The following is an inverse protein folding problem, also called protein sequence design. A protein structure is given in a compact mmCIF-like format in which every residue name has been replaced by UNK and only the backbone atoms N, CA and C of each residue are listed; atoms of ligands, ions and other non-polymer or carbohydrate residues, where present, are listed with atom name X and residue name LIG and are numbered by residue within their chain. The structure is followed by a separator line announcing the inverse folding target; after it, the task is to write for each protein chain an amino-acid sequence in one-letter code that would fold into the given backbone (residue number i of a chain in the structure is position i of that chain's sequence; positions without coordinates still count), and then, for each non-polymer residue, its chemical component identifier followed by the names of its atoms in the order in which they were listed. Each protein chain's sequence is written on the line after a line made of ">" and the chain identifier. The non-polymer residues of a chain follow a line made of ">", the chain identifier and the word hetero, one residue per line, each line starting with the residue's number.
data_IF_009090477536
#
_entry.id   IF_009090477536
#
_cell.length_a   1.000
_cell.length_b   1.000
_cell.length_c   1.000
_cell.angle_alpha   90.00
_cell.angle_beta   90.00
_cell.angle_gamma   90.00
#
_symmetry.space_group_name_H-M   'P 1'
#
loop_
_entity.id
_entity.type
_entity.pdbx_description
1 polymer ?
#
# COMPACT_ATOMS: atom_id res chain seq x y z
N UNK A 1 -3.62 24.09 12.50
CA UNK A 1 -2.16 23.49 12.15
C UNK A 1 -2.39 23.05 10.59
N UNK A 2 -1.75 23.21 9.80
CA UNK A 2 -1.10 22.85 8.56
C UNK A 2 -1.38 21.50 8.99
N UNK A 3 -2.06 20.26 7.19
CA UNK A 3 -2.18 19.16 7.32
C UNK A 3 -0.97 18.84 6.09
N UNK A 4 0.09 18.16 6.29
CA UNK A 4 0.63 17.72 5.20
C UNK A 4 0.90 16.56 5.16
N UNK A 5 1.14 15.86 3.55
CA UNK A 5 0.91 14.31 3.09
C UNK A 5 2.82 14.13 3.37
N UNK A 6 3.38 13.50 3.77
CA UNK A 6 5.12 13.43 4.22
C UNK A 6 4.88 12.14 3.87
N UNK A 7 6.14 11.76 2.92
CA UNK A 7 6.89 10.36 2.95
C UNK A 7 8.18 10.38 3.33
N UNK A 8 8.09 9.44 4.48
CA UNK A 8 9.54 8.85 5.10
C UNK A 8 9.32 7.55 5.47
N UNK A 9 10.52 6.65 5.58
CA UNK A 9 10.64 5.60 6.49
C UNK A 9 11.54 5.27 7.54
N UNK A 10 11.37 4.15 8.18
CA UNK A 10 12.32 4.15 9.59
C UNK A 10 13.80 4.10 8.75
N UNK A 11 14.00 3.65 7.75
CA UNK A 11 15.26 3.46 7.20
C UNK A 11 15.78 4.71 6.64
N UNK A 12 15.20 5.70 6.42
CA UNK A 12 15.54 7.07 6.09
C UNK A 12 15.84 8.03 7.17
N UNK A 13 15.51 7.88 7.90
CA UNK A 13 15.56 8.62 10.02
C UNK A 13 15.43 10.08 9.39
N UNK A 14 14.55 9.83 8.48
CA UNK A 14 13.85 11.37 8.72
C UNK A 14 12.56 11.83 7.65
N UNK A 15 11.89 12.67 7.49
CA UNK A 15 11.31 13.07 6.03
C UNK A 15 12.37 13.25 5.17
N UNK A 16 11.69 12.73 4.01
CA UNK A 16 12.06 13.00 2.52
C UNK A 16 11.63 13.92 1.21
N UNK A 17 9.91 13.38 1.58
CA UNK A 17 9.23 14.36 0.59
C UNK A 17 7.99 14.70 1.48
N UNK A 18 8.21 15.97 1.41
CA UNK A 18 7.22 16.57 1.93
C UNK A 18 6.88 18.17 1.26
N UNK A 19 5.67 18.54 1.23
CA UNK A 19 5.28 20.40 1.11
C UNK A 19 5.99 20.79 2.28
N UNK A 20 6.63 22.55 2.16
CA UNK A 20 6.94 23.06 2.66
C UNK A 20 5.89 24.13 2.98
N UNK A 21 4.96 24.63 3.98
CA UNK A 21 4.09 25.26 3.95
C UNK A 21 5.01 26.60 4.75
N UNK A 22 3.93 27.25 3.20
CA UNK A 22 3.89 28.87 2.89
C UNK A 22 5.01 28.58 1.75
N UNK A 23 5.17 27.84 1.31
CA UNK A 23 6.49 28.07 0.29
C UNK A 23 5.38 26.91 -0.60
N UNK A 24 5.07 26.07 -0.84
CA UNK A 24 4.02 25.55 -1.81
C UNK A 24 2.91 25.35 -1.58
N UNK A 25 2.01 24.94 -2.94
CA UNK A 25 0.52 24.81 -2.32
C UNK A 25 0.45 23.21 -2.15
N UNK A 26 -0.79 23.16 -1.83
CA UNK A 26 -0.67 21.37 -1.10
C UNK A 26 -1.35 20.78 -1.72
N UNK A 27 -1.24 19.28 -2.17
CA UNK A 27 -2.42 18.41 -2.92
C UNK A 27 -2.71 17.58 -1.72
N UNK A 28 -3.93 17.30 -0.97
CA UNK A 28 -4.45 16.36 -0.59
C UNK A 28 -3.76 15.00 -0.67
N UNK A 29 -3.21 14.03 -0.55
CA UNK A 29 -2.27 13.04 -0.99
C UNK A 29 -1.33 12.90 -1.48
N UNK A 30 -0.72 13.86 -2.20
CA UNK A 30 0.42 13.58 -2.44
C UNK A 30 2.13 14.19 -1.32
N UNK A 31 2.55 13.36 -1.40
CA UNK A 31 3.81 14.01 -1.15
C UNK A 31 4.77 15.02 -1.45
N UNK A 32 4.22 15.71 -2.52
CA UNK A 32 4.58 16.88 -3.37
C UNK A 32 6.36 16.36 -3.73
N UNK A 33 6.62 16.79 -3.41
CA UNK A 33 8.58 17.70 -3.43
C UNK A 33 9.66 16.83 -2.50
N UNK A 34 10.56 16.30 -3.03
CA UNK A 34 11.92 16.18 -2.12
C UNK A 34 12.02 17.38 -1.15
N UNK A 35 12.65 17.13 0.14
CA UNK A 35 12.70 18.44 0.75
C UNK A 35 14.35 18.72 0.05
N UNK A 36 15.07 19.64 0.65
CA UNK A 36 16.34 20.48 0.33
C UNK A 36 17.27 19.62 0.91
N UNK A 37 18.28 19.06 -0.23
CA UNK A 37 19.02 17.99 0.31
C UNK A 37 18.77 16.86 -0.63
N UNK A 38 17.78 16.09 -0.38
CA UNK A 38 16.86 14.95 -0.75
C UNK A 38 16.93 14.72 -2.44
N UNK A 39 17.50 13.71 -3.04
CA UNK A 39 17.30 13.63 -4.38
C UNK A 39 16.51 12.44 -4.34
N UNK A 40 15.41 12.46 -5.19
CA UNK A 40 14.23 11.06 -5.19
C UNK A 40 14.02 11.17 -6.84
N UNK A 41 13.48 10.05 -6.83
CA UNK A 41 13.24 9.75 -8.72
C UNK A 41 12.24 8.83 -8.51
N UNK A 42 11.11 8.49 -9.32
CA UNK A 42 10.40 7.86 -10.17
C UNK A 42 10.75 6.64 -11.29
N UNK A 43 11.28 6.26 -11.15
CA UNK A 43 11.61 4.98 -11.93
C UNK A 43 10.91 3.29 -12.94
N UNK A 44 11.79 3.33 -14.15
CA UNK A 44 10.99 1.71 -14.23
C UNK A 44 11.84 0.80 -13.78
N UNK A 45 11.25 -0.57 -14.25
CA UNK A 45 11.83 -1.61 -14.19
C UNK A 45 13.48 -1.40 -14.40
N UNK A 46 13.87 -1.06 -15.38
CA UNK A 46 15.29 -0.92 -15.81
C UNK A 46 16.46 0.05 -15.56
N UNK A 47 15.10 1.18 -14.57
CA UNK A 47 16.49 1.90 -13.61
C UNK A 47 15.74 3.41 -14.70
N UNK A 48 15.21 3.52 -15.61
CA UNK A 48 14.82 4.92 -17.15
C UNK A 48 14.21 5.70 -15.20
N UNK A 49 14.66 7.18 -16.01
CA UNK A 49 13.61 7.89 -14.79
C UNK A 49 12.26 8.03 -15.74
N UNK A 50 11.04 8.60 -14.71
CA UNK A 50 9.87 8.46 -15.91
C UNK A 50 9.79 9.91 -15.52
N UNK A 51 9.18 10.36 -16.27
CA UNK A 51 9.07 11.95 -16.88
C UNK A 51 7.14 12.49 -16.33
N UNK A 52 7.33 13.34 -15.65
CA UNK A 52 5.85 13.94 -15.07
C UNK A 52 4.95 14.13 -16.49
N UNK A 53 3.95 13.71 -16.62
CA UNK A 53 2.57 13.27 -17.78
C UNK A 53 2.11 15.10 -18.45
N UNK A 54 2.48 15.21 -19.51
CA UNK A 54 1.95 16.69 -20.21
C UNK A 54 0.55 16.81 -19.72
N UNK A 55 -0.26 16.13 -19.89
CA UNK A 55 -1.80 15.96 -19.33
C UNK A 55 -2.44 15.12 -18.29
N UNK A 56 -3.29 15.70 -17.60
CA UNK A 56 -4.31 14.96 -16.49
C UNK A 56 -4.67 13.91 -16.81
N UNK A 57 -5.12 13.98 -18.60
CA UNK A 57 -5.65 12.83 -18.83
C UNK A 57 -5.15 11.42 -18.81
N UNK A 58 -6.05 10.50 -18.81
CA UNK A 58 -4.83 9.03 -19.18
C UNK A 58 -4.79 8.30 -17.98
N UNK A 59 -3.79 7.28 -18.03
CA UNK A 59 -2.85 6.31 -17.30
C UNK A 59 -1.70 7.07 -17.31
N UNK A 60 -1.46 6.93 -15.90
CA UNK A 60 -0.41 7.71 -15.35
C UNK A 60 0.76 6.86 -15.33
N UNK A 61 1.71 7.33 -15.48
CA UNK A 61 3.24 6.02 -15.43
C UNK A 61 3.27 5.66 -14.61
N UNK A 62 3.23 4.91 -13.61
CA UNK A 62 3.82 4.63 -12.25
C UNK A 62 5.27 3.52 -12.54
N UNK A 63 5.72 4.01 -11.13
CA UNK A 63 6.98 3.22 -10.93
C UNK A 63 7.63 3.05 -9.89
N UNK A 64 8.81 2.61 -9.17
CA UNK A 64 9.85 2.75 -8.24
C UNK A 64 10.13 3.58 -7.28
N UNK A 65 9.84 4.52 -6.76
CA UNK A 65 10.58 5.16 -5.56
C UNK A 65 11.95 4.76 -5.09
N UNK A 66 13.00 5.81 -6.04
CA UNK A 66 14.41 5.84 -5.22
C UNK A 66 15.31 6.59 -4.83
N UNK A 67 15.84 7.00 -4.02
CA UNK A 67 16.39 7.79 -3.64
C UNK A 67 18.12 7.38 -4.48
N UNK A 68 18.45 8.96 -5.32
CA UNK A 68 19.90 8.37 -6.07
C UNK A 68 21.25 9.20 -5.62
N UNK A 69 20.48 9.41 -4.54
CA UNK A 69 22.05 10.00 -3.88
C UNK A 69 22.20 9.89 -2.09
N UNK A 70 23.32 9.85 -1.85
CA UNK A 70 23.08 9.84 0.26
C UNK A 70 22.60 10.81 0.55
N UNK A 71 21.93 10.84 1.70
CA UNK A 71 21.60 11.71 2.53
C UNK A 71 22.05 11.72 4.22
N UNK A 72 21.92 12.82 5.13
CA UNK A 72 22.60 12.38 6.43
C UNK A 72 21.86 11.67 7.16
N UNK A 73 20.66 10.80 7.00
CA UNK A 73 20.27 10.31 8.15
C UNK A 73 20.00 8.97 7.42
N UNK A 74 21.03 8.73 6.53
CA UNK A 74 20.54 7.46 5.89
C UNK A 74 20.87 6.07 6.31
N UNK A 75 20.00 4.84 6.72
CA UNK A 75 20.08 3.88 6.67
C UNK A 75 21.81 3.19 6.73
N UNK A 76 22.44 2.62 8.05
CA UNK A 76 24.19 2.24 7.92
C UNK A 76 23.78 0.97 7.40
N UNK A 77 23.23 0.25 7.90
CA UNK A 77 23.25 -1.56 8.10
C UNK A 77 21.84 -2.01 8.59
N UNK A 78 21.62 -3.02 8.98
CA UNK A 78 20.77 -3.72 9.78
C UNK A 78 21.59 -4.64 10.68
N UNK A 79 21.49 -4.52 12.39
CA UNK A 79 21.95 -5.11 13.59
C UNK A 79 22.33 -6.98 13.10
N UNK A 80 23.18 -7.03 12.64
CA UNK A 80 23.95 -8.53 12.50
C UNK A 80 23.29 -8.97 11.49
N UNK A 81 22.97 -8.87 10.17
CA UNK A 81 22.47 -8.96 8.98
C UNK A 81 22.91 -8.20 7.72
N UNK A 82 24.26 -7.78 7.51
CA UNK A 82 24.55 -7.04 6.64
C UNK A 82 23.76 -7.43 5.54
N UNK A 83 24.25 -8.86 5.00
CA UNK A 83 22.91 -9.25 3.54
C UNK A 83 21.71 -8.89 2.89
N UNK A 84 21.06 -9.06 4.32
CA UNK A 84 19.31 -8.38 3.62
C UNK A 84 19.30 -6.56 3.68
N UNK A 85 20.81 -6.14 4.39
CA UNK A 85 20.66 -4.57 4.28
C UNK A 85 20.94 -4.95 2.53
N UNK A 86 21.74 -5.41 1.74
CA UNK A 86 22.41 -4.80 1.30
C UNK A 86 21.00 -5.43 0.04
N UNK A 87 20.53 -6.88 0.39
CA UNK A 87 19.59 -7.45 -0.73
C UNK A 87 18.13 -6.59 -0.84
N UNK A 88 17.58 -5.90 0.11
CA UNK A 88 16.53 -5.44 0.71
C UNK A 88 16.65 -3.68 -0.24
N UNK A 89 18.08 -3.22 -0.04
CA UNK A 89 17.14 -1.48 -0.21
C UNK A 89 18.75 -1.34 -1.09
N UNK A 90 19.34 -2.79 -1.83
CA UNK A 90 20.36 -1.73 -2.95
C UNK A 90 20.72 -2.89 -3.83
N UNK A 91 20.19 -3.66 -3.86
CA UNK A 91 20.10 -5.09 -4.95
C UNK A 91 19.80 -4.68 -6.35
N UNK A 92 18.30 -4.30 -6.14
CA UNK A 92 17.57 -3.99 -7.40
C UNK A 92 18.04 -3.03 -8.36
N UNK A 93 18.72 -2.07 -7.82
CA UNK A 93 19.17 -1.13 -8.37
C UNK A 93 20.66 -0.98 -8.23
N UNK A 94 21.31 -1.60 -7.86
CA UNK A 94 23.11 -1.86 -7.53
C UNK A 94 23.48 -1.15 -8.37
N UNK A 95 23.74 -1.14 -9.65
CA UNK A 95 24.49 -0.45 -10.37
C UNK A 95 24.48 0.88 -10.71
N UNK A 96 23.37 1.56 -10.49
CA UNK A 96 23.02 2.65 -10.42
C UNK A 96 23.44 3.25 -8.92
N UNK A 97 23.62 2.23 -7.89
CA UNK A 97 23.87 2.01 -6.69
C UNK A 97 22.92 3.24 -5.87
N UNK A 98 21.49 3.32 -5.72
CA UNK A 98 20.49 3.94 -6.17
C UNK A 98 19.84 3.34 -4.56
N UNK A 99 19.09 3.61 -3.57
CA UNK A 99 18.18 3.14 -2.41
C UNK A 99 17.16 2.66 -2.95
N UNK A 100 16.61 1.59 -2.80
CA UNK A 100 15.30 1.25 -3.38
C UNK A 100 14.27 1.25 -2.35
N UNK A 101 13.60 2.15 -2.15
CA UNK A 101 12.65 2.48 -1.01
C UNK A 101 11.56 1.37 -0.75
N UNK A 102 11.12 0.61 -2.07
CA UNK A 102 10.08 -0.82 -1.63
C UNK A 102 8.67 0.02 -1.85
N UNK A 103 8.59 1.45 -2.34
CA UNK A 103 7.62 1.74 -2.59
C UNK A 103 7.36 2.49 -4.14
N UNK A 104 5.92 2.43 -4.54
CA UNK A 104 5.73 2.69 -5.71
C UNK A 104 5.26 3.60 -5.63
N UNK A 105 5.24 4.74 -7.16
CA UNK A 105 4.75 5.95 -6.91
C UNK A 105 4.94 6.48 -8.46
N UNK A 106 4.07 7.82 -8.51
CA UNK A 106 3.97 8.26 -9.64
C UNK A 106 3.85 10.06 -9.88
N UNK A 107 4.49 10.46 -10.74
CA UNK A 107 4.16 11.78 -11.19
C UNK A 107 2.82 12.26 -11.88
N UNK A 108 2.42 13.71 -11.26
CA UNK A 108 1.32 14.46 -12.12
C UNK A 108 2.47 15.55 -12.70
N UNK A 109 1.46 15.97 -13.01
CA UNK A 109 1.59 17.54 -14.44
C UNK A 109 2.55 18.42 -13.97
N UNK A 110 2.70 18.57 -12.32
CA UNK A 110 3.39 19.12 -11.94
C UNK A 110 4.60 18.68 -11.37
N UNK A 111 5.00 17.84 -11.25
CA UNK A 111 6.06 16.63 -10.94
C UNK A 111 5.76 16.36 -9.40
N UNK A 112 5.05 16.56 -8.62
CA UNK A 112 4.40 16.08 -7.74
C UNK A 112 4.83 14.50 -7.59
N UNK A 113 5.24 13.96 -6.68
CA UNK A 113 5.05 12.77 -6.14
C UNK A 113 4.08 12.63 -5.31
N UNK A 114 3.59 11.75 -6.13
CA UNK A 114 2.14 10.64 -5.16
C UNK A 114 3.20 8.95 -4.90
N UNK A 115 2.80 9.13 -3.76
CA UNK A 115 3.06 7.64 -3.14
C UNK A 115 1.25 6.64 -3.42
N UNK A 116 1.88 5.69 -4.01
CA UNK A 116 0.92 4.16 -4.24
C UNK A 116 1.17 3.58 -3.35
N UNK A 117 1.59 3.30 -2.50
CA UNK A 117 2.19 2.02 -1.87
C UNK A 117 3.15 1.27 -1.78
N UNK A 118 2.87 0.41 -0.59
CA UNK A 118 4.27 -0.80 -0.96
C UNK A 118 3.84 -1.69 -1.95
N UNK A 119 5.03 -1.69 -2.60
CA UNK A 119 5.23 -2.83 -4.12
C UNK A 119 4.95 -4.32 -3.90
N UNK A 120 4.94 -4.44 -2.85
CA UNK A 120 4.37 -5.76 -2.10
C UNK A 120 2.89 -5.82 -1.73
N UNK A 121 2.38 -4.67 -1.73
CA UNK A 121 1.17 -4.29 -1.92
C UNK A 121 0.15 -4.07 -2.92
N UNK A 122 0.62 -3.69 -4.30
CA UNK A 122 0.66 -3.25 -5.60
C UNK A 122 0.42 -5.00 -5.76
N UNK A 123 -0.83 -5.12 -6.53
CA UNK A 123 -1.76 -6.52 -6.67
C UNK A 123 -1.58 -6.33 -8.42
N UNK A 124 -1.25 -7.34 -8.59
CA UNK A 124 -1.16 -7.65 -10.51
C UNK A 124 -2.12 -8.54 -10.81
N UNK A 125 -3.35 -7.96 -11.51
CA UNK A 125 -4.43 -8.57 -11.11
C UNK A 125 -4.80 -8.43 -13.40
N UNK A 126 -4.62 -9.89 -13.57
CA UNK A 126 -5.23 -10.08 -15.17
C UNK A 126 -3.77 -8.67 -16.01
N UNK A 127 -2.56 -8.37 -15.70
CA UNK A 127 -1.70 -7.73 -15.85
C UNK A 127 -2.02 -6.00 -15.30
N UNK A 128 -3.19 -6.22 -14.93
CA UNK A 128 -3.45 -4.52 -14.17
C UNK A 128 -2.49 -3.81 -12.99
N UNK A 129 -1.79 -3.40 -12.70
CA UNK A 129 -1.27 -2.94 -11.22
C UNK A 129 -2.55 -1.87 -10.58
N UNK A 130 -2.93 -2.41 -9.49
CA UNK A 130 -4.09 -2.15 -8.77
C UNK A 130 -3.07 -2.18 -7.79
N UNK A 131 -3.29 -0.92 -6.58
CA UNK A 131 -3.00 -0.54 -5.18
C UNK A 131 -3.95 -1.07 -4.04
N UNK A 132 -3.35 -1.75 -3.49
CA UNK A 132 -4.48 -1.84 -2.03
C UNK A 132 -5.01 -1.11 -1.31
N UNK A 133 -4.32 0.16 -1.39
CA UNK A 133 -4.40 1.72 -1.09
C UNK A 133 -6.07 2.28 -1.57
N UNK A 134 -6.09 1.89 -2.63
CA UNK A 134 -7.06 2.42 -3.77
C UNK A 134 -8.08 1.72 -3.29
N UNK A 135 -8.24 0.66 -2.99
CA UNK A 135 -9.22 -0.63 -2.95
C UNK A 135 -9.83 -0.23 -1.41
N UNK A 136 -8.82 0.08 -0.38
CA UNK A 136 -9.49 -0.13 0.85
C UNK A 136 -9.80 1.28 0.99
N UNK A 137 -9.60 2.28 -0.02
CA UNK A 137 -10.30 3.87 0.35
C UNK A 137 -11.36 3.58 -0.23
N UNK A 138 -11.52 2.88 -1.64
CA UNK A 138 -13.08 2.97 -1.71
C UNK A 138 -14.42 1.96 -1.10
N UNK A 139 -13.25 1.02 -0.30
CA UNK A 139 -14.15 0.80 0.24
C UNK A 139 -14.88 1.16 1.97
N UNK A 140 -13.58 2.12 2.33
CA UNK A 140 -13.70 2.50 3.51
C UNK A 140 -14.89 4.24 3.34
N UNK A 141 -14.61 4.29 2.18
CA UNK A 141 -15.87 5.52 0.81
C UNK A 141 -17.24 4.96 1.47
N UNK A 142 -17.54 3.71 1.38
CA UNK A 142 -18.89 3.39 1.72
C UNK A 142 -19.51 3.22 3.16
N UNK A 143 -20.48 4.57 3.91
CA UNK A 143 -20.73 4.62 5.22
C UNK A 143 -20.98 3.46 6.16
N UNK A 144 -21.11 2.19 5.74
CA UNK A 144 -21.17 1.02 6.66
C UNK A 144 -20.11 0.48 6.74
N UNK A 145 -18.88 0.99 6.62
CA UNK A 145 -17.62 0.35 6.56
C UNK A 145 -16.45 1.03 7.75
N UNK A 146 -16.34 0.07 8.80
CA UNK A 146 -15.12 1.03 9.59
C UNK A 146 -13.56 1.08 8.98
N UNK A 147 -13.15 -0.13 8.78
CA UNK A 147 -11.63 -0.27 8.40
C UNK A 147 -12.12 -1.09 7.07
N UNK A 148 -10.87 -1.29 6.46
CA UNK A 148 -10.87 -1.90 5.26
C UNK A 148 -9.08 -2.65 5.32
N UNK A 149 -8.72 -3.62 4.75
CA UNK A 149 -8.05 -4.26 4.24
C UNK A 149 -7.72 -5.05 3.32
N UNK A 150 -6.83 -4.72 2.51
CA UNK A 150 -6.51 -5.83 1.38
C UNK A 150 -5.02 -6.04 0.94
N UNK A 151 -5.26 -7.41 0.34
CA UNK A 151 -4.44 -8.03 0.17
C UNK A 151 -4.60 -8.82 -1.35
N UNK A 152 -3.22 -9.31 -2.15
CA UNK A 152 -3.33 -10.20 -3.04
C UNK A 152 -3.21 -11.42 -2.76
N UNK A 153 -4.23 -12.55 -3.26
CA UNK A 153 -3.58 -13.32 -3.09
C UNK A 153 -3.32 -14.40 -4.65
N UNK A 154 -2.84 -15.49 -4.39
CA UNK A 154 -2.12 -15.91 -5.90
C UNK A 154 -3.39 -16.66 -5.93
N UNK A 155 -4.03 -16.24 -7.76
CA UNK A 155 -4.76 -17.07 -8.73
C UNK A 155 -4.22 -16.92 -10.06
N UNK A 156 -4.80 -18.70 -10.36
CA UNK A 156 -4.16 -19.05 -11.20
C UNK A 156 -4.81 -18.68 -12.97
N UNK A 157 -5.97 -18.00 -12.60
CA UNK A 157 -6.20 -17.34 -14.17
C UNK A 157 -6.30 -16.08 -14.01
N UNK A 158 -5.42 -14.86 -13.03
CA UNK A 158 -5.68 -13.70 -13.33
C UNK A 158 -4.42 -13.57 -12.64
N UNK A 159 -3.07 -14.08 -12.39
CA UNK A 159 -1.61 -14.35 -11.26
C UNK A 159 -2.51 -13.99 -9.79
N UNK A 160 -2.90 -12.64 -9.60
CA UNK A 160 -3.36 -12.54 -8.32
C UNK A 160 -5.29 -11.94 -8.42
N UNK A 161 -5.66 -12.55 -7.00
CA UNK A 161 -7.11 -12.19 -7.41
C UNK A 161 -6.74 -11.01 -5.54
N UNK A 162 -8.02 -10.04 -5.75
CA UNK A 162 -8.24 -9.48 -5.05
C UNK A 162 -8.89 -10.21 -3.59
N UNK A 163 -8.42 -9.80 -2.32
CA UNK A 163 -8.80 -10.32 -1.10
C UNK A 163 -9.01 -9.15 -0.69
N UNK A 164 -10.41 -8.38 -0.02
CA UNK A 164 -10.59 -8.22 0.98
C UNK A 164 -10.94 -8.53 2.25
N UNK A 165 -10.90 -7.74 3.66
CA UNK A 165 -11.21 -8.23 4.55
C UNK A 165 -11.89 -6.52 4.99
N UNK A 166 -13.28 -6.36 5.57
CA UNK A 166 -13.58 -5.27 5.99
C UNK A 166 -14.46 -5.29 7.33
N UNK A 167 -14.51 -4.38 8.29
CA UNK A 167 -15.06 -4.34 9.44
C UNK A 167 -15.92 -3.60 9.80
N UNK A 168 -17.55 -3.79 9.51
CA UNK A 168 -18.55 -2.65 9.35
C UNK A 168 -18.68 -1.69 10.48
N UNK A 169 -19.11 -0.74 10.06
CA UNK A 169 -19.39 -0.03 11.25
C UNK A 169 -20.93 -0.88 12.17
N UNK A 170 -20.75 0.18 13.65
CA UNK A 170 -21.72 -0.50 14.39
C UNK A 170 -23.24 -0.78 14.41
N UNK A 171 -23.84 0.46 13.44
CA UNK A 171 -25.09 0.53 13.24
C UNK A 171 -25.33 -0.25 11.84
N UNK A 172 -24.38 -0.86 11.38
CA UNK A 172 -24.36 -1.90 10.13
C UNK A 172 -24.01 -3.62 11.03
N UNK A 173 -23.50 -3.47 11.82
CA UNK A 173 -22.88 -4.66 12.26
C UNK A 173 -23.46 -6.31 12.20
N UNK A 174 -25.17 -5.73 12.17
CA UNK A 174 -26.47 -6.64 12.42
C UNK A 174 -26.55 -6.82 10.49
N UNK A 175 -26.02 -6.15 9.54
CA UNK A 175 -26.06 -6.56 7.74
C UNK A 175 -25.02 -7.50 7.43
N UNK A 176 -25.50 -8.51 7.86
CA UNK A 176 -24.93 -9.62 7.50
C UNK A 176 -25.02 -10.63 6.70
N UNK A 177 -24.58 -10.71 5.52
CA UNK A 177 -24.83 -11.81 4.23
C UNK A 177 -24.25 -11.12 2.82
N UNK A 178 -24.65 -12.05 1.96
CA UNK A 178 -24.26 -11.79 0.47
C UNK A 178 -24.53 -9.99 0.19
N UNK A 179 -25.57 -9.75 0.53
CA UNK A 179 -26.22 -8.16 -0.06
C UNK A 179 -25.31 -6.88 0.36
N UNK A 180 -24.58 -6.99 1.58
CA UNK A 180 -23.43 -6.60 1.73
C UNK A 180 -22.24 -6.35 1.24
N UNK A 181 -21.60 -7.73 1.01
CA UNK A 181 -21.06 -8.12 0.03
C UNK A 181 -20.68 -7.57 -1.05
N UNK A 182 -22.14 -7.55 -2.02
CA UNK A 182 -22.30 -7.57 -3.15
C UNK A 182 -22.48 -5.65 -3.16
N UNK A 183 -22.66 -5.23 -2.65
CA UNK A 183 -23.00 -3.93 -2.45
C UNK A 183 -21.13 -2.97 -2.17
N UNK A 184 -20.14 -3.58 -1.64
CA UNK A 184 -19.11 -3.13 -1.21
C UNK A 184 -18.40 -3.45 -2.70
N UNK A 185 -18.70 -4.51 -3.27
CA UNK A 185 -17.65 -5.33 -4.59
C UNK A 185 -18.50 -4.06 -5.69
N UNK A 186 -19.68 -3.79 -5.82
CA UNK A 186 -19.92 -3.20 -6.55
C UNK A 186 -19.21 -1.62 -6.66
N UNK A 187 -19.06 -1.10 -5.20
CA UNK A 187 -18.87 0.02 -4.98
C UNK A 187 -17.41 0.65 -5.55
N UNK A 188 -16.82 -0.81 -5.11
CA UNK A 188 -15.02 -1.02 -5.94
C UNK A 188 -15.06 -0.92 -7.16
N UNK A 189 -15.79 -1.33 -7.75
CA UNK A 189 -16.28 -1.82 -9.42
C UNK A 189 -16.69 -0.04 -10.23
N UNK A 190 -17.24 0.12 -9.33
CA UNK A 190 -17.41 1.78 -9.20
C UNK A 190 -16.99 3.36 -9.38
N UNK A 191 -15.96 3.20 -8.23
CA UNK A 191 -15.02 3.66 -8.02
C UNK A 191 -14.16 3.88 -8.50
N UNK A 192 -13.45 2.45 -8.94
CA UNK A 192 -11.88 2.51 -9.65
C UNK A 192 -11.89 1.95 -10.92
N UNK A 193 -12.53 0.64 -10.91
CA UNK A 193 -12.96 -0.19 -12.08
C UNK A 193 -13.47 -1.66 -12.12
N UNK A 194 -14.01 -2.13 -12.98
CA UNK A 194 -14.32 -3.41 -12.58
C UNK A 194 -13.47 -4.44 -12.40
N UNK A 195 -11.80 -4.36 -13.02
CA UNK A 195 -10.88 -5.27 -12.39
C UNK A 195 -10.69 -5.40 -11.27
N UNK A 196 -10.93 -4.07 -10.29
CA UNK A 196 -10.92 -4.15 -8.98
C UNK A 196 -11.84 -4.33 -8.37
N UNK A 197 -12.68 -4.96 -8.86
CA UNK A 197 -13.93 -6.00 -7.99
C UNK A 197 -12.94 -6.43 -7.27
N UNK A 198 -13.29 -6.38 -5.64
CA UNK A 198 -12.85 -7.84 -5.12
C UNK A 198 -13.38 -9.31 -5.21
N UNK A 199 -12.62 -10.16 -5.57
CA UNK A 199 -12.75 -11.48 -5.64
C UNK A 199 -13.56 -12.07 -4.64
N UNK A 200 -12.67 -12.09 -3.30
CA UNK A 200 -12.95 -12.44 -1.92
C UNK A 200 -13.55 -11.05 -1.33
N UNK A 201 -14.28 -11.07 -0.27
CA UNK A 201 -14.88 -9.93 0.44
C UNK A 201 -15.22 -11.07 2.16
N UNK A 202 -14.89 -10.56 2.53
CA UNK A 202 -14.63 -10.81 4.45
C UNK A 202 -15.19 -9.94 5.36
N UNK A 203 -16.35 -9.97 5.74
CA UNK A 203 -16.74 -8.77 6.68
C UNK A 203 -16.11 -9.68 8.18
N UNK A 204 -15.61 -9.03 8.85
CA UNK A 204 -14.74 -9.84 10.54
C UNK A 204 -14.98 -8.41 11.39
N UNK A 205 -14.46 -8.92 12.34
CA UNK A 205 -15.05 -8.69 13.56
C UNK A 205 -13.97 -7.27 14.22
N UNK A 206 -12.52 -7.89 13.46
CA UNK A 206 -11.27 -6.92 13.65
C UNK A 206 -10.20 -7.41 12.16
N UNK A 207 -9.38 -6.18 12.26
CA UNK A 207 -8.64 -6.11 11.88
C UNK A 207 -6.94 -7.03 12.13
N UNK A 208 -6.41 -7.95 12.26
CA UNK A 208 -4.79 -8.23 12.72
C UNK A 208 -4.01 -7.22 13.01
N UNK A 209 -3.91 -6.69 14.03
CA UNK A 209 -2.86 -5.16 14.15
C UNK A 209 -1.53 -5.20 15.05
N UNK A 210 -0.74 -4.73 15.07
CA UNK A 210 -0.07 -4.38 15.94
C UNK A 210 -0.10 -3.72 16.90
N UNK A 211 0.89 -3.83 18.05
CA UNK A 211 0.88 -2.84 18.99
C UNK A 211 0.87 -1.34 18.87
N UNK A 212 1.06 -1.10 18.22
CA UNK A 212 1.27 0.21 17.24
C UNK A 212 0.33 0.60 16.59
N UNK A 213 -1.05 -0.80 16.24
CA UNK A 213 -1.71 -0.31 15.27
C UNK A 213 -1.98 -0.54 14.50
N UNK A 214 -0.74 -1.15 13.56
CA UNK A 214 -0.29 -1.09 12.28
C UNK A 214 -1.42 -2.35 11.79
N UNK A 215 -2.22 -2.59 10.79
CA UNK A 215 -2.41 -3.56 10.27
C UNK A 215 -1.60 -4.59 9.88
N UNK A 216 -1.25 -5.83 10.06
CA UNK A 216 -0.19 -7.20 9.55
C UNK A 216 -1.15 -7.63 8.28
N UNK A 217 -1.01 -6.83 6.88
CA UNK A 217 -1.62 -8.04 5.73
C UNK A 217 -1.08 -8.84 5.33
N UNK A 218 0.46 -9.03 5.78
CA UNK A 218 0.97 -10.64 5.77
C UNK A 218 -0.08 -11.53 6.50
N UNK A 219 -0.13 -11.70 7.72
CA UNK A 219 -1.44 -12.69 7.95
C UNK A 219 -2.42 -12.61 7.06
N UNK A 220 -3.20 -11.73 7.02
CA UNK A 220 -4.46 -11.91 5.94
C UNK A 220 -4.33 -12.22 4.99
N UNK A 221 -2.95 -12.24 4.34
CA UNK A 221 -2.43 -12.76 2.80
C UNK A 221 -2.26 -14.22 2.95
N UNK A 222 -1.64 -14.41 4.30
CA UNK A 222 -1.28 -15.96 4.61
C UNK A 222 -3.12 -16.76 4.87
N UNK A 223 -3.81 -15.80 5.40
CA UNK A 223 -5.31 -16.47 5.62
C UNK A 223 -5.80 -16.92 4.13
N UNK A 224 -6.06 -15.79 3.12
CA UNK A 224 -6.31 -15.86 2.07
C UNK A 224 -5.74 -16.76 1.40
N UNK A 225 -4.48 -17.10 1.29
CA UNK A 225 -4.07 -17.79 0.68
C UNK A 225 -3.74 -19.54 1.00
N UNK A 226 -5.13 -19.86 2.53
CA UNK A 226 -5.06 -20.55 2.99
C UNK A 226 -3.92 -21.23 3.81
N UNK A 227 -2.55 -20.81 4.02
CA UNK A 227 -1.11 -20.46 4.47
C UNK A 227 -1.58 -21.24 5.85
N UNK A 228 -0.22 -21.44 6.77
CA UNK A 228 -0.05 -21.52 7.83
C UNK A 228 0.81 -19.81 8.63
N UNK A 229 0.01 -19.56 9.37
CA UNK A 229 0.29 -17.93 10.03
C UNK A 229 2.06 -17.97 10.13
N UNK A 230 2.76 -17.10 9.54
CA UNK A 230 4.16 -16.46 9.75
C UNK A 230 4.24 -16.18 11.31
N UNK A 231 4.86 -15.55 11.52
CA UNK A 231 5.11 -14.79 12.67
C UNK A 231 4.28 -13.87 13.17
N UNK A 232 3.64 -14.17 14.59
CA UNK A 232 2.38 -13.41 15.02
C UNK A 232 2.96 -12.75 16.60
N UNK A 233 4.21 -12.71 16.93
CA UNK A 233 5.05 -12.10 17.66
C UNK A 233 4.65 -10.72 18.44
N UNK A 234 4.25 -9.78 17.25
CA UNK A 234 3.80 -8.36 17.36
C UNK A 234 2.40 -8.31 17.36
N UNK A 235 1.64 -9.15 17.13
CA UNK A 235 0.44 -9.23 17.00
C UNK A 235 -0.76 -8.47 18.61
N UNK A 236 -1.21 -7.33 18.20
CA UNK A 236 -2.22 -7.04 19.84
C UNK A 236 -2.82 -8.19 20.36
N UNK A 237 -3.71 -8.84 19.74
CA UNK A 237 -5.08 -9.76 20.07
C UNK A 237 -4.74 -11.26 19.21
N UNK A 238 -3.97 -12.55 19.63
CA UNK A 238 -3.90 -13.70 19.14
C UNK A 238 -5.92 -13.90 18.77
N UNK A 239 -6.58 -13.56 19.25
CA UNK A 239 -7.74 -13.75 19.57
C UNK A 239 -8.61 -13.90 18.22
N UNK A 240 -8.38 -12.80 17.47
CA UNK A 240 -8.32 -12.24 15.79
C UNK A 240 -8.40 -13.46 14.96
N UNK A 241 -7.30 -13.42 14.54
CA UNK A 241 -7.18 -14.63 13.91
C UNK A 241 -8.52 -16.17 13.89
N UNK A 242 -8.87 -16.71 15.21
CA UNK A 242 -9.31 -17.91 15.12
C UNK A 242 -10.87 -16.93 14.41
N UNK A 243 -11.63 -15.92 15.24
CA UNK A 243 -12.47 -15.02 14.73
C UNK A 243 -12.38 -15.36 12.96
N UNK A 244 -11.39 -14.59 12.01
CA UNK A 244 -11.13 -14.48 10.90
C UNK A 244 -11.23 -15.61 10.07
N UNK A 245 -10.63 -16.95 10.68
CA UNK A 245 -10.89 -18.17 10.50
C UNK A 245 -12.16 -18.35 10.47
N UNK A 246 -13.01 -18.69 11.56
CA UNK A 246 -14.61 -19.16 11.56
C UNK A 246 -15.27 -18.30 10.45
N UNK A 247 -15.24 -17.31 10.06
CA UNK A 247 -16.01 -16.41 8.97
C UNK A 247 -15.26 -16.85 7.52
N UNK A 248 -14.17 -17.36 7.27
CA UNK A 248 -13.70 -17.93 5.96
C UNK A 248 -14.67 -19.23 5.68
N UNK A 249 -14.86 -20.33 6.72
CA UNK A 249 -15.35 -21.29 6.45
C UNK A 249 -17.31 -21.23 5.97
N UNK A 250 -17.79 -20.45 6.29
CA UNK A 250 -19.28 -20.34 6.11
C UNK A 250 -19.37 -19.98 4.35
#
# INVERSE_FOLDING_TARGET
>A
APVVDTWWQTETGAAMISPLPGVAATKPGSAMTPLPGISAKIVDDDGNELIPPSTDEGEHASGYLVLDKPWPSMLRGIWGDPDRFRETYWSKFAQQGWYFAGDGARYDTDGAIWILGRIDDVMNVSGHRISTAEVESALVGHSGVAEAAVVGATDDTTGQAICAFVVLQADHAETTGEEIIDELRAEVARVISPIARPRELHVVPELPKTRSGKIMRRLLRDIAENRELGDTSTLLDPGVFDAIRATNQT
#
